data_IF_138876667511
#
_entry.id   IF_138876667511
#
_cell.length_a   1.000
_cell.length_b   1.000
_cell.length_c   1.000
_cell.angle_alpha   90.00
_cell.angle_beta   90.00
_cell.angle_gamma   90.00
#
_symmetry.space_group_name_H-M   'P 1'
#
loop_
_entity.id
_entity.type
_entity.pdbx_description
1 polymer ?
#
# COMPACT_ATOMS: atom_id res chain seq x y z
N UNK A 1 -37.23 -13.01 0.71
CA UNK A 1 -37.34 -11.91 1.39
C UNK A 1 -38.06 -12.23 2.34
N UNK A 2 -38.20 -11.74 3.64
CA UNK A 2 -37.46 -10.32 4.50
C UNK A 2 -36.86 -11.33 5.19
N UNK A 3 -35.67 -10.37 6.20
CA UNK A 3 -35.74 -9.35 6.89
C UNK A 3 -34.61 -9.16 7.02
N UNK A 4 -33.68 -7.78 7.19
CA UNK A 4 -32.98 -7.19 8.09
C UNK A 4 -33.06 -8.13 9.31
N UNK A 5 -31.59 -8.96 9.45
CA UNK A 5 -31.47 -9.55 10.50
C UNK A 5 -30.22 -8.88 11.16
N UNK A 6 -29.55 -7.82 12.14
CA UNK A 6 -28.49 -7.72 12.43
C UNK A 6 -27.14 -8.69 12.91
N UNK A 7 -25.99 -8.43 12.01
CA UNK A 7 -25.27 -9.44 12.39
C UNK A 7 -25.16 -9.86 13.85
N UNK A 8 -25.51 -8.88 14.93
CA UNK A 8 -25.59 -9.19 15.99
C UNK A 8 -26.81 -9.90 16.52
N UNK A 9 -27.77 -9.69 16.06
CA UNK A 9 -28.93 -10.46 16.04
C UNK A 9 -28.68 -12.01 16.07
N UNK A 10 -27.96 -12.71 15.11
CA UNK A 10 -27.77 -13.43 14.80
C UNK A 10 -26.93 -14.29 15.64
N UNK A 11 -26.10 -13.65 16.11
CA UNK A 11 -24.90 -14.17 17.39
C UNK A 11 -25.58 -14.44 18.76
N UNK A 12 -26.52 -12.87 18.93
CA UNK A 12 -27.24 -13.58 20.10
C UNK A 12 -28.44 -14.68 20.22
N UNK A 13 -28.86 -14.82 19.10
CA UNK A 13 -29.90 -16.13 18.76
C UNK A 13 -29.31 -17.53 18.81
N UNK A 14 -27.80 -17.43 18.46
CA UNK A 14 -26.89 -18.58 18.14
C UNK A 14 -26.05 -18.72 19.74
N UNK A 15 -26.28 -17.55 20.41
CA UNK A 15 -25.51 -17.51 22.36
C UNK A 15 -27.14 -18.04 22.89
N UNK A 16 -28.29 -18.04 22.80
CA UNK A 16 -29.34 -18.37 23.31
C UNK A 16 -29.42 -19.87 23.16
N UNK A 17 -29.42 -20.26 21.90
CA UNK A 17 -29.31 -21.35 21.17
C UNK A 17 -28.58 -22.27 21.74
N UNK A 18 -26.91 -21.83 22.14
CA UNK A 18 -25.21 -22.76 22.47
C UNK A 18 -26.06 -23.30 23.73
N UNK A 19 -26.79 -22.42 24.65
CA UNK A 19 -27.39 -22.02 25.94
C UNK A 19 -28.35 -23.44 26.54
N UNK A 20 -28.83 -23.79 25.54
CA UNK A 20 -29.56 -25.37 25.08
C UNK A 20 -29.33 -26.61 24.65
N UNK A 21 -28.15 -26.30 24.63
CA UNK A 21 -27.35 -27.40 23.80
C UNK A 21 -26.44 -27.89 24.23
N UNK A 22 -26.26 -29.72 24.56
CA UNK A 22 -25.00 -30.13 25.29
C UNK A 22 -24.23 -31.16 23.94
N UNK A 23 -22.98 -30.88 24.58
CA UNK A 23 -22.17 -32.21 23.67
C UNK A 23 -21.76 -31.60 22.76
N UNK A 24 -21.41 -32.25 21.37
CA UNK A 24 -20.56 -31.53 19.91
C UNK A 24 -21.21 -31.08 19.36
N UNK A 25 -22.82 -30.74 19.63
CA UNK A 25 -23.25 -29.46 18.60
C UNK A 25 -23.13 -28.12 19.55
N UNK A 26 -22.66 -28.25 20.99
CA UNK A 26 -23.04 -26.89 21.36
C UNK A 26 -21.34 -26.28 21.19
N UNK A 27 -20.01 -27.21 20.73
CA UNK A 27 -18.78 -27.23 20.39
C UNK A 27 -18.82 -26.72 18.94
N UNK A 28 -19.71 -27.13 18.27
CA UNK A 28 -19.99 -26.43 16.77
C UNK A 28 -20.69 -25.12 16.77
N UNK A 29 -21.75 -25.00 17.68
CA UNK A 29 -22.28 -23.19 17.90
C UNK A 29 -21.15 -22.37 17.99
N UNK A 30 -20.44 -22.95 18.92
CA UNK A 30 -19.49 -21.99 19.76
C UNK A 30 -18.18 -21.69 18.57
N UNK A 31 -18.10 -22.58 17.95
CA UNK A 31 -17.61 -22.55 16.65
C UNK A 31 -17.90 -21.20 15.41
N UNK A 32 -18.84 -21.72 15.43
CA UNK A 32 -19.85 -20.83 14.55
C UNK A 32 -19.78 -19.28 15.60
N UNK A 33 -20.13 -19.26 16.56
CA UNK A 33 -20.15 -18.05 17.15
C UNK A 33 -18.55 -17.23 17.03
N UNK A 34 -17.50 -18.37 17.01
CA UNK A 34 -16.18 -17.48 17.19
C UNK A 34 -15.68 -17.58 15.64
N UNK A 35 -16.71 -17.94 14.55
CA UNK A 35 -16.39 -17.29 13.39
C UNK A 35 -16.65 -16.10 12.81
N UNK A 36 -18.44 -16.11 13.69
CA UNK A 36 -19.27 -15.32 13.41
C UNK A 36 -18.92 -13.67 14.40
N UNK A 37 -17.74 -13.94 15.16
CA UNK A 37 -17.32 -12.85 15.61
C UNK A 37 -15.90 -12.40 15.05
N UNK A 38 -15.78 -11.44 13.89
CA UNK A 38 -14.51 -10.87 13.09
C UNK A 38 -13.73 -10.78 14.95
N UNK A 39 -12.84 -11.16 14.72
CA UNK A 39 -11.86 -10.96 16.01
C UNK A 39 -10.86 -9.85 15.44
N UNK A 40 -11.17 -8.39 16.56
CA UNK A 40 -10.65 -7.55 16.43
C UNK A 40 -9.05 -7.15 16.12
N UNK A 41 -8.87 -6.78 15.40
CA UNK A 41 -6.94 -7.07 14.88
C UNK A 41 -6.84 -6.05 14.84
N UNK A 42 -5.42 -6.02 15.42
CA UNK A 42 -4.50 -4.65 16.20
C UNK A 42 -3.62 -4.68 14.68
N UNK A 43 -3.52 -2.91 14.17
CA UNK A 43 -2.76 -2.57 13.26
C UNK A 43 -2.04 -1.47 14.54
N UNK A 44 -1.04 -1.43 13.84
CA UNK A 44 -0.32 0.04 14.54
C UNK A 44 -0.13 1.18 13.14
N UNK A 45 -0.41 1.89 13.73
CA UNK A 45 -0.94 3.38 12.89
C UNK A 45 0.31 4.30 13.28
N UNK A 46 0.64 4.62 12.32
CA UNK A 46 2.07 6.28 12.45
C UNK A 46 1.49 6.99 11.47
N UNK A 47 1.29 8.05 12.20
CA UNK A 47 0.11 9.16 11.67
C UNK A 47 1.08 10.24 10.49
N UNK A 48 1.89 10.15 11.15
CA UNK A 48 3.47 10.43 10.32
C UNK A 48 3.35 12.38 10.70
N UNK A 49 3.72 13.17 9.49
CA UNK A 49 4.26 14.39 9.47
C UNK A 49 3.26 15.42 8.88
N UNK A 50 2.85 16.66 8.75
CA UNK A 50 2.62 17.30 8.06
C UNK A 50 0.93 17.25 8.11
N UNK A 51 0.33 16.82 6.33
CA UNK A 51 -0.79 16.26 6.57
C UNK A 51 -1.33 15.16 6.99
N UNK A 52 -0.25 14.12 7.25
CA UNK A 52 -0.51 12.97 7.81
C UNK A 52 -1.61 12.37 8.91
N UNK A 53 -1.22 13.33 9.63
CA UNK A 53 -2.40 13.06 11.09
C UNK A 53 -4.03 13.70 10.94
N UNK A 54 -3.90 14.49 10.14
CA UNK A 54 -5.22 14.86 9.08
C UNK A 54 -6.38 13.33 8.41
N UNK A 55 -5.09 13.40 7.75
CA UNK A 55 -5.66 12.57 6.61
C UNK A 55 -5.88 10.73 7.09
N UNK A 56 -5.06 10.54 8.28
CA UNK A 56 -5.12 9.25 9.23
C UNK A 56 -6.08 9.26 10.52
N UNK A 57 -6.53 10.46 11.00
CA UNK A 57 -8.14 10.69 11.12
C UNK A 57 -9.11 10.27 10.54
N UNK A 58 -9.47 10.89 9.42
CA UNK A 58 -10.13 11.16 8.50
C UNK A 58 -10.19 8.63 8.10
N UNK A 59 -9.02 8.49 8.02
CA UNK A 59 -9.38 6.65 7.54
C UNK A 59 -10.03 6.32 8.78
N UNK A 60 -9.34 6.87 10.17
CA UNK A 60 -9.81 5.84 11.32
C UNK A 60 -11.51 6.23 11.27
N UNK A 61 -12.25 7.92 11.47
CA UNK A 61 -13.49 7.82 11.33
C UNK A 61 -14.04 7.20 10.09
N UNK A 62 -13.89 6.90 8.83
CA UNK A 62 -14.57 5.97 8.03
C UNK A 62 -14.51 4.37 8.36
N UNK A 63 -13.41 4.06 8.95
CA UNK A 63 -13.17 2.22 9.02
C UNK A 63 -14.10 2.54 10.63
N UNK A 64 -13.97 3.62 11.12
CA UNK A 64 -15.40 3.19 12.35
C UNK A 64 -17.11 2.94 11.93
N UNK A 65 -16.87 4.07 11.12
CA UNK A 65 -18.40 4.31 10.38
C UNK A 65 -18.88 2.59 9.37
N UNK A 66 -17.36 2.21 8.93
CA UNK A 66 -17.55 0.88 8.60
C UNK A 66 -17.69 0.21 9.48
N UNK A 67 -17.52 0.30 10.48
CA UNK A 67 -17.44 -0.99 11.62
C UNK A 67 -16.71 -2.25 11.54
N UNK A 68 -15.53 -1.40 11.05
CA UNK A 68 -14.13 -2.77 10.42
C UNK A 68 -13.52 -2.91 11.85
N UNK A 69 -13.21 -4.44 12.24
CA UNK A 69 -12.65 -5.03 13.30
C UNK A 69 -11.56 -4.66 13.51
N UNK A 70 -10.36 -3.64 13.28
CA UNK A 70 -9.29 -3.16 13.47
C UNK A 70 -9.43 -2.29 14.96
N UNK A 71 -8.61 -2.72 15.60
CA UNK A 71 -8.11 -1.58 16.39
C UNK A 71 -6.75 -1.04 16.16
N UNK A 72 -6.73 0.14 16.22
CA UNK A 72 -5.45 1.13 16.07
C UNK A 72 -4.77 1.29 17.15
N UNK A 73 -3.49 0.88 16.80
CA UNK A 73 -2.35 1.10 18.15
C UNK A 73 -1.53 2.36 17.80
N UNK A 74 -1.69 3.49 18.09
CA UNK A 74 -0.73 4.74 17.50
C UNK A 74 0.98 5.05 18.07
N UNK A 75 1.25 4.85 17.23
CA UNK A 75 2.99 4.87 17.20
C UNK A 75 3.49 5.98 16.81
N UNK A 76 4.98 6.69 17.66
CA UNK A 76 5.68 7.37 16.45
C UNK A 76 6.72 6.63 16.29
N UNK A 77 7.60 7.36 15.00
CA UNK A 77 8.51 6.68 14.32
C UNK A 77 9.77 7.09 13.95
N UNK A 78 9.71 8.79 14.71
CA UNK A 78 10.69 9.43 14.53
C UNK A 78 12.03 8.97 14.79
N UNK A 79 12.95 8.84 14.32
CA UNK A 79 13.96 8.12 14.70
C UNK A 79 14.92 8.88 15.91
N UNK A 80 15.28 8.11 16.81
CA UNK A 80 16.82 7.94 17.81
C UNK A 80 17.82 7.66 17.25
N UNK A 81 19.12 8.13 18.87
CA UNK A 81 19.94 7.74 18.13
C UNK A 81 20.15 6.29 19.44
N UNK A 82 20.46 5.34 18.74
CA UNK A 82 20.72 3.49 18.70
C UNK A 82 22.16 3.80 19.49
N UNK A 83 22.57 2.52 20.06
CA UNK A 83 23.44 1.74 20.33
C UNK A 83 24.73 2.20 19.46
N UNK A 84 25.84 2.74 19.93
CA UNK A 84 26.92 3.33 18.73
C UNK A 84 26.58 4.41 17.89
N UNK A 85 25.32 5.42 18.17
CA UNK A 85 25.17 6.32 17.84
C UNK A 85 24.58 6.08 16.01
N UNK A 86 24.09 5.02 15.96
CA UNK A 86 23.02 4.65 14.91
C UNK A 86 21.96 5.48 14.85
N UNK A 87 21.51 5.60 13.68
CA UNK A 87 19.96 5.92 13.93
C UNK A 87 18.92 4.88 13.94
N UNK A 88 18.26 4.41 14.55
CA UNK A 88 16.43 3.85 14.72
C UNK A 88 15.66 4.11 14.93
N UNK A 89 14.64 3.25 14.76
CA UNK A 89 12.81 4.16 15.02
C UNK A 89 12.87 3.37 16.47
N UNK A 90 12.06 4.34 17.29
CA UNK A 90 11.78 3.78 18.72
C UNK A 90 11.77 2.23 18.87
N UNK A 91 12.17 2.26 19.91
CA UNK A 91 11.36 0.41 20.27
C UNK A 91 10.43 0.17 20.06
N UNK A 92 9.56 0.51 21.12
CA UNK A 92 7.81 0.50 21.06
C UNK A 92 7.24 0.33 19.67
N UNK A 93 8.06 1.08 18.84
CA UNK A 93 7.33 1.13 17.62
C UNK A 93 7.65 0.04 17.38
N UNK A 94 8.65 -0.63 16.91
CA UNK A 94 9.38 -1.66 16.32
C UNK A 94 8.46 -3.05 16.86
N UNK A 95 8.99 -2.84 18.74
CA UNK A 95 7.69 -4.10 19.26
C UNK A 95 6.10 -3.94 18.72
N UNK A 96 5.67 -2.83 18.18
CA UNK A 96 4.05 -2.98 17.45
C UNK A 96 3.91 -3.50 16.58
N UNK A 97 4.84 -3.10 15.65
CA UNK A 97 4.76 -3.68 14.42
C UNK A 97 5.09 -5.30 14.53
N UNK A 98 6.31 -5.62 15.29
CA UNK A 98 6.65 -6.91 15.04
C UNK A 98 5.89 -8.29 16.19
N UNK A 99 4.71 -7.24 16.78
CA UNK A 99 3.49 -7.99 17.85
C UNK A 99 2.22 -7.79 16.05
N UNK A 100 1.90 -6.94 15.38
CA UNK A 100 1.09 -7.28 14.84
C UNK A 100 0.55 -6.80 13.68
N UNK A 101 2.34 -6.84 13.15
CA UNK A 101 2.75 -7.22 11.97
C UNK A 101 1.84 -6.28 10.44
N UNK A 102 0.95 -5.73 10.91
CA UNK A 102 0.10 -4.78 10.27
C UNK A 102 0.73 -3.48 10.64
N UNK A 103 0.65 -2.32 9.23
CA UNK A 103 1.21 -1.17 9.72
C UNK A 103 0.16 -0.44 8.79
N UNK A 104 -0.17 0.71 9.07
CA UNK A 104 -0.60 2.01 8.92
C UNK A 104 -0.14 3.22 8.57
N UNK A 105 0.59 3.81 7.59
CA UNK A 105 1.63 4.93 7.78
C UNK A 105 1.12 6.34 6.95
N UNK A 106 0.77 7.49 7.58
CA UNK A 106 0.71 8.72 6.86
C UNK A 106 2.20 9.03 6.12
N UNK A 107 2.42 9.61 5.66
CA UNK A 107 3.39 10.70 5.28
C UNK A 107 4.38 11.00 6.03
N UNK A 108 5.91 10.72 6.25
CA UNK A 108 7.11 11.12 6.84
C UNK A 108 8.04 11.98 6.38
N UNK A 109 8.51 13.11 6.70
CA UNK A 109 9.23 13.67 6.62
C UNK A 109 10.74 13.64 6.58
N UNK A 110 11.62 13.99 5.83
CA UNK A 110 12.73 13.06 5.61
C UNK A 110 13.62 14.60 5.77
N UNK A 111 14.59 14.85 6.40
CA UNK A 111 15.23 15.76 6.00
C UNK A 111 16.24 16.24 5.06
N UNK A 112 16.60 17.26 4.29
CA UNK A 112 17.44 18.17 3.14
C UNK A 112 18.98 17.74 3.94
N UNK A 113 19.89 17.41 3.65
CA UNK A 113 21.17 17.40 3.62
C UNK A 113 21.73 17.33 4.66
N UNK A 114 21.31 17.12 6.06
CA UNK A 114 21.40 16.90 7.16
C UNK A 114 20.74 16.68 8.33
N UNK A 115 20.88 15.99 8.76
CA UNK A 115 19.57 14.53 10.31
C UNK A 115 20.05 13.46 10.34
N UNK A 116 19.04 12.63 9.96
CA UNK A 116 18.67 11.02 9.77
C UNK A 116 18.60 10.60 9.12
N UNK A 117 18.75 9.54 8.10
CA UNK A 117 18.54 8.74 6.89
C UNK A 117 16.72 9.01 6.76
N UNK A 118 16.46 8.90 5.44
CA UNK A 118 15.06 8.63 5.36
C UNK A 118 14.35 7.33 6.25
N UNK A 119 13.30 8.19 7.08
CA UNK A 119 12.61 7.19 7.66
C UNK A 119 11.67 5.95 7.01
N UNK A 120 11.24 6.66 5.83
CA UNK A 120 10.78 5.56 4.75
C UNK A 120 11.94 3.96 4.72
N UNK A 121 12.97 5.13 4.10
CA UNK A 121 14.17 4.01 3.96
C UNK A 121 14.65 2.72 5.48
N UNK A 122 14.90 3.93 6.50
CA UNK A 122 14.66 3.17 7.87
C UNK A 122 13.63 2.07 7.90
N UNK A 123 12.70 2.64 8.10
CA UNK A 123 11.44 1.48 8.20
C UNK A 123 11.23 0.21 7.18
N UNK A 124 11.71 0.25 6.15
CA UNK A 124 11.97 -0.85 4.83
C UNK A 124 12.88 -1.60 5.43
N UNK A 125 13.83 -0.88 5.63
CA UNK A 125 15.46 -1.92 6.25
C UNK A 125 14.85 -2.72 7.43
N UNK A 126 14.59 -1.84 8.44
CA UNK A 126 14.13 -2.39 9.77
C UNK A 126 13.27 -3.88 10.02
N UNK A 127 12.40 -3.74 9.16
CA UNK A 127 11.18 -4.55 8.91
C UNK A 127 11.05 -5.42 7.44
N UNK A 128 12.25 -5.64 6.52
CA UNK A 128 12.61 -6.06 5.66
C UNK A 128 11.16 -6.19 4.44
N UNK A 129 10.81 -5.38 4.47
CA UNK A 129 9.63 -4.95 3.54
C UNK A 129 10.19 -4.59 2.02
N UNK A 130 10.86 -5.56 1.30
CA UNK A 130 11.40 -5.91 0.11
C UNK A 130 10.52 -5.68 -1.19
N UNK A 131 8.95 -5.66 -1.09
CA UNK A 131 8.32 -5.50 -1.93
C UNK A 131 7.38 -4.36 -2.22
N UNK A 132 7.37 -3.07 -2.84
CA UNK A 132 6.93 -2.11 -2.89
C UNK A 132 5.37 -2.09 -4.37
N UNK A 133 4.30 -2.76 -4.07
CA UNK A 133 2.67 -2.63 -4.68
C UNK A 133 2.26 -1.47 -4.66
N UNK A 134 2.64 -1.00 -5.69
CA UNK A 134 1.56 0.02 -6.10
C UNK A 134 0.80 0.16 -7.43
N UNK A 135 -1.19 -0.15 -6.88
CA UNK A 135 -1.97 -0.27 -8.26
C UNK A 135 -2.12 1.13 -8.96
N UNK A 136 -2.19 0.90 -9.91
CA UNK A 136 -3.03 2.17 -10.80
C UNK A 136 -4.01 1.68 -11.60
N UNK A 137 -5.23 2.25 -10.85
CA UNK A 137 -6.10 2.19 -11.52
C UNK A 137 -7.00 3.38 -11.44
N UNK A 138 -7.84 3.43 -13.12
CA UNK A 138 -8.84 4.42 -12.76
C UNK A 138 -9.50 4.62 -11.94
N UNK A 139 -9.87 5.88 -11.44
CA UNK A 139 -10.77 6.10 -10.65
C UNK A 139 -12.01 6.41 -11.42
N UNK A 140 -13.26 5.71 -10.88
CA UNK A 140 -14.30 5.81 -11.14
C UNK A 140 -15.12 7.03 -10.69
N UNK A 141 -15.98 7.46 -12.05
CA UNK A 141 -16.22 8.96 -12.17
C UNK A 141 -15.30 10.57 -11.88
N UNK A 142 -13.92 10.24 -11.57
CA UNK A 142 -13.06 11.24 -12.18
C UNK A 142 -12.22 11.14 -13.28
N UNK A 143 -12.70 12.01 -14.21
CA UNK A 143 -11.96 12.10 -15.65
C UNK A 143 -10.43 12.35 -15.73
N UNK A 144 -9.91 12.26 -16.37
CA UNK A 144 -8.49 12.42 -16.89
C UNK A 144 -8.43 11.88 -18.20
N UNK A 145 -7.19 12.29 -18.68
CA UNK A 145 -7.10 12.03 -20.03
C UNK A 145 -6.88 10.60 -21.06
N UNK A 146 -6.40 9.79 -19.88
CA UNK A 146 -6.49 8.12 -20.04
C UNK A 146 -8.09 7.61 -19.43
N UNK A 147 -8.38 6.60 -19.69
CA UNK A 147 -9.72 5.74 -19.14
C UNK A 147 -8.98 4.32 -19.41
N UNK A 148 -9.72 3.15 -18.26
CA UNK A 148 -9.42 2.23 -18.30
C UNK A 148 -8.08 1.78 -17.73
N UNK A 149 -7.38 2.54 -17.07
CA UNK A 149 -6.10 2.20 -16.34
C UNK A 149 -6.25 0.98 -15.54
N UNK A 150 -5.51 -0.03 -15.54
CA UNK A 150 -5.44 -1.43 -14.41
C UNK A 150 -4.43 -2.21 -14.63
N UNK A 151 -2.75 -1.50 -13.81
CA UNK A 151 -1.77 -1.96 -13.91
C UNK A 151 -1.50 -2.36 -12.40
N UNK A 152 -0.38 -3.12 -12.07
CA UNK A 152 0.31 -3.02 -10.64
C UNK A 152 1.80 -2.88 -11.27
N UNK A 153 2.65 -1.69 -10.87
CA UNK A 153 4.01 -1.59 -10.68
C UNK A 153 4.55 -2.51 -9.04
N UNK A 154 5.31 -3.23 -9.21
CA UNK A 154 5.91 -4.37 -8.16
C UNK A 154 7.74 -4.23 -8.09
N UNK A 155 7.61 -2.79 -7.18
CA UNK A 155 9.41 -2.29 -7.12
C UNK A 155 10.11 -2.99 -6.06
N UNK A 156 11.14 -3.34 -6.42
CA UNK A 156 12.41 -3.93 -5.12
C UNK A 156 12.65 -2.94 -4.72
N UNK A 157 12.64 -2.98 -2.61
CA UNK A 157 12.33 -1.73 -2.31
C UNK A 157 13.63 -1.79 -0.84
N UNK A 158 14.86 -2.81 -1.60
CA UNK A 158 15.49 -2.53 -0.59
C UNK A 158 17.16 -2.43 -0.90
N UNK A 159 17.38 -2.52 -2.34
CA UNK A 159 18.47 -2.17 -3.15
C UNK A 159 18.66 -1.71 -3.99
N UNK A 160 19.52 -1.49 -5.21
CA UNK A 160 19.61 -1.10 -6.14
C UNK A 160 20.34 0.29 -6.06
N UNK A 161 19.42 1.77 -7.05
CA UNK A 161 20.15 3.13 -6.76
C UNK A 161 19.93 3.24 -5.38
N UNK A 162 19.43 2.93 -4.83
CA UNK A 162 19.14 3.65 -3.53
C UNK A 162 19.66 2.54 -2.29
N UNK A 163 20.81 1.98 -2.29
CA UNK A 163 21.82 1.24 -1.47
C UNK A 163 22.29 2.37 -0.89
N UNK A 164 22.15 3.60 -1.34
CA UNK A 164 23.37 4.73 -0.42
C UNK A 164 24.16 4.99 -0.41
N UNK A 165 25.36 4.33 -1.57
CA UNK A 165 26.57 4.00 -1.13
C UNK A 165 27.42 4.84 -2.27
N UNK A 166 27.64 5.89 -1.75
CA UNK A 166 28.05 7.23 -2.79
C UNK A 166 29.47 7.65 -2.02
N UNK A 167 30.43 7.94 -3.02
CA UNK A 167 32.08 8.51 -2.85
C UNK A 167 32.17 9.68 -3.66
N UNK A 168 33.18 10.11 -3.25
CA UNK A 168 33.84 11.39 -3.82
C UNK A 168 35.17 10.91 -4.12
N UNK A 169 35.40 10.61 -5.16
CA UNK A 169 36.77 9.76 -6.01
C UNK A 169 37.70 10.89 -5.55
N UNK A 170 37.85 12.11 -6.33
CA UNK A 170 38.18 13.48 -6.35
C UNK A 170 37.66 14.39 -6.77
N UNK A 171 37.98 15.72 -6.11
CA UNK A 171 37.24 16.83 -5.97
C UNK A 171 36.45 16.79 -7.72
N UNK A 172 35.23 17.07 -7.60
CA UNK A 172 33.72 17.17 -8.66
C UNK A 172 34.21 15.99 -9.14
N UNK A 173 34.33 14.78 -8.33
CA UNK A 173 33.73 13.18 -9.38
C UNK A 173 33.51 12.71 -8.13
N UNK A 174 32.09 12.22 -8.62
CA UNK A 174 31.33 11.60 -7.53
C UNK A 174 30.67 10.27 -8.22
N UNK A 175 30.67 9.56 -7.36
CA UNK A 175 30.59 7.40 -7.26
C UNK A 175 29.52 7.37 -7.01
N UNK A 176 28.36 6.75 -8.00
CA UNK A 176 27.26 6.20 -6.84
C UNK A 176 27.15 4.81 -6.98
N UNK A 177 27.07 4.09 -6.32
CA UNK A 177 27.19 2.29 -6.68
C UNK A 177 25.48 1.87 -6.41
N UNK A 178 25.34 1.14 -7.79
CA UNK A 178 23.80 0.33 -7.72
C UNK A 178 24.72 -0.93 -7.03
N UNK A 179 23.52 -1.67 -6.44
CA UNK A 179 23.45 -2.82 -5.99
C UNK A 179 22.56 -3.91 -6.47
N UNK A 180 22.41 -4.95 -7.07
CA UNK A 180 21.59 -5.77 -7.41
C UNK A 180 22.01 -7.44 -6.79
N UNK A 181 21.60 -7.91 -6.42
CA UNK A 181 21.63 -8.86 -5.47
C UNK A 181 21.05 -10.38 -6.07
N UNK A 182 21.17 -11.81 -5.94
CA UNK A 182 20.32 -12.65 -6.43
C UNK A 182 19.96 -12.95 -5.66
N UNK A 183 19.40 -12.39 -4.15
CA UNK A 183 17.98 -13.01 -3.58
C UNK A 183 16.92 -12.07 -3.26
N UNK A 184 18.04 -10.81 -3.67
CA UNK A 184 16.75 -9.64 -4.04
C UNK A 184 15.95 -9.97 -5.03
N UNK A 185 16.73 -10.15 -6.21
CA UNK A 185 16.21 -10.35 -7.51
C UNK A 185 15.00 -11.62 -7.51
N UNK A 186 15.87 -12.56 -6.92
CA UNK A 186 14.69 -13.86 -6.75
C UNK A 186 13.65 -13.75 -6.10
N UNK A 187 13.93 -12.82 -4.79
CA UNK A 187 12.46 -12.57 -4.03
C UNK A 187 11.00 -11.97 -4.86
N UNK A 188 11.92 -10.89 -5.30
CA UNK A 188 10.68 -9.48 -5.67
C UNK A 188 10.00 -10.58 -7.35
N UNK A 189 11.10 -11.15 -7.80
CA UNK A 189 10.27 -11.79 -8.99
C UNK A 189 9.27 -12.88 -8.60
N UNK A 190 9.77 -13.61 -7.59
CA UNK A 190 8.69 -14.55 -7.51
C UNK A 190 7.12 -14.04 -6.63
N UNK A 191 7.65 -13.37 -5.99
CA UNK A 191 6.74 -12.03 -5.31
C UNK A 191 5.56 -11.93 -6.12
N UNK A 192 6.34 -11.23 -7.70
CA UNK A 192 5.07 -10.83 -8.59
C UNK A 192 4.13 -11.96 -9.20
N UNK A 193 4.93 -13.41 -9.38
CA UNK A 193 4.16 -14.21 -10.03
C UNK A 193 3.11 -14.45 -8.76
N UNK A 194 3.55 -14.53 -7.49
CA UNK A 194 2.43 -15.15 -6.56
C UNK A 194 1.44 -13.85 -6.64
N UNK A 195 2.03 -12.65 -6.91
CA UNK A 195 0.89 -11.30 -6.29
C UNK A 195 0.25 -11.85 -7.90
N UNK A 196 0.49 -11.48 -8.87
CA UNK A 196 -0.24 -11.81 -10.05
C UNK A 196 -1.42 -13.09 -10.10
N UNK A 197 -1.12 -14.45 -9.33
CA UNK A 197 -2.14 -15.38 -9.15
C UNK A 197 -3.02 -15.31 -7.90
N UNK A 198 -2.95 -14.77 -6.95
CA UNK A 198 -3.44 -14.37 -5.82
C UNK A 198 -4.75 -13.26 -6.13
N UNK A 199 -4.39 -12.18 -7.01
CA UNK A 199 -5.00 -11.30 -7.38
C UNK A 199 -5.94 -11.40 -8.92
N UNK A 200 -5.84 -12.61 -9.81
CA UNK A 200 -6.27 -13.11 -10.67
C UNK A 200 -5.71 -12.34 -12.08
N UNK A 201 -4.52 -11.86 -12.21
CA UNK A 201 -3.79 -11.17 -13.20
C UNK A 201 -3.08 -12.21 -13.77
N UNK A 202 -2.78 -11.91 -15.30
CA UNK A 202 -2.56 -12.81 -16.05
C UNK A 202 -1.07 -12.61 -16.87
N UNK A 203 -0.94 -11.84 -17.13
CA UNK A 203 0.87 -11.17 -17.16
C UNK A 203 1.54 -10.45 -16.24
N UNK A 204 2.92 -10.59 -15.98
CA UNK A 204 4.10 -9.96 -15.66
C UNK A 204 5.19 -9.31 -16.35
N UNK A 205 5.76 -8.48 -16.56
CA UNK A 205 6.52 -7.89 -17.14
C UNK A 205 7.53 -7.39 -16.60
N UNK A 206 8.95 -7.89 -17.31
CA UNK A 206 10.19 -7.31 -16.15
C UNK A 206 10.63 -5.88 -17.00
N UNK A 207 10.44 -5.23 -16.11
CA UNK A 207 11.45 -3.80 -16.40
C UNK A 207 12.77 -3.58 -16.29
N UNK A 208 13.44 -3.33 -17.16
CA UNK A 208 15.32 -3.69 -17.39
C UNK A 208 15.53 -2.63 -17.94
N UNK A 209 17.05 -2.29 -17.87
CA UNK A 209 18.19 -1.57 -19.01
C UNK A 209 19.39 -2.60 -19.34
N UNK A 210 19.11 -3.66 -19.23
CA UNK A 210 20.24 -4.55 -19.12
C UNK A 210 21.10 -4.46 -20.80
N UNK A 211 20.47 -4.11 -21.52
CA UNK A 211 21.38 -3.52 -23.01
C UNK A 211 22.71 -2.74 -22.60
N UNK A 212 22.67 -1.63 -21.79
CA UNK A 212 23.65 -0.57 -20.69
C UNK A 212 23.63 -1.45 -19.40
N UNK A 213 23.23 -2.00 -18.40
CA UNK A 213 23.29 -2.35 -17.33
C UNK A 213 23.52 -4.21 -17.42
N UNK A 214 24.56 -4.45 -18.45
CA UNK A 214 24.48 -5.73 -18.44
C UNK A 214 24.88 -6.74 -17.45
N UNK A 215 25.10 -6.18 -16.18
CA UNK A 215 25.62 -7.43 -14.89
C UNK A 215 24.41 -7.21 -13.77
N UNK A 216 24.12 -6.25 -13.92
CA UNK A 216 23.12 -5.57 -12.65
C UNK A 216 21.35 -5.75 -13.19
N UNK A 217 21.35 -5.50 -14.30
CA UNK A 217 20.12 -5.66 -15.02
C UNK A 217 20.45 -7.00 -14.96
N UNK A 218 21.28 -7.58 -15.72
CA UNK A 218 20.97 -8.90 -16.70
C UNK A 218 21.19 -10.05 -14.91
N UNK A 219 21.52 -9.65 -14.13
CA UNK A 219 21.12 -10.23 -12.91
C UNK A 219 19.66 -10.68 -12.78
N UNK A 220 19.37 -9.34 -12.01
CA UNK A 220 17.67 -9.13 -12.10
C UNK A 220 16.98 -9.81 -13.04
N UNK A 221 17.01 -9.56 -14.66
CA UNK A 221 16.35 -10.08 -15.27
C UNK A 221 16.85 -11.97 -15.74
N UNK A 222 17.39 -12.28 -15.25
CA UNK A 222 17.68 -13.99 -14.68
C UNK A 222 16.97 -14.26 -13.91
N UNK A 223 16.87 -13.73 -13.05
CA UNK A 223 16.07 -14.23 -11.85
C UNK A 223 14.55 -13.98 -12.26
N UNK A 224 14.31 -13.29 -13.01
CA UNK A 224 12.83 -13.09 -13.44
C UNK A 224 12.33 -14.20 -14.34
N UNK A 225 13.26 -14.44 -15.54
CA UNK A 225 13.06 -15.84 -15.96
C UNK A 225 13.56 -17.51 -15.42
N UNK A 226 14.16 -17.43 -14.36
CA UNK A 226 13.63 -18.47 -13.51
C UNK A 226 12.81 -18.71 -12.84
N UNK A 227 11.93 -17.50 -12.47
CA UNK A 227 10.67 -17.29 -11.84
C UNK A 227 9.87 -17.89 -12.52
N UNK A 228 9.61 -17.22 -14.21
CA UNK A 228 8.19 -17.55 -15.43
C UNK A 228 8.77 -18.71 -14.87
N UNK A 229 9.96 -19.62 -15.43
CA UNK A 229 10.17 -21.00 -15.90
C UNK A 229 9.33 -22.06 -14.77
N UNK A 230 9.17 -21.59 -13.30
CA UNK A 230 8.52 -22.28 -12.42
C UNK A 230 6.75 -21.76 -12.36
N UNK A 231 6.44 -20.53 -13.41
CA UNK A 231 5.21 -20.37 -13.05
C UNK A 231 4.70 -20.19 -14.70
N UNK A 232 4.58 -21.11 -15.35
CA UNK A 232 3.84 -21.23 -17.17
C UNK A 232 3.07 -20.78 -16.97
N UNK A 233 1.45 -20.47 -15.89
CA UNK A 233 -0.22 -20.57 -16.02
C UNK A 233 0.30 -18.78 -16.50
N UNK A 234 1.02 -18.04 -16.05
CA UNK A 234 1.11 -16.30 -15.98
C UNK A 234 2.17 -16.09 -17.32
N UNK A 235 1.79 -15.20 -17.84
CA UNK A 235 2.23 -14.61 -19.29
C UNK A 235 3.37 -13.89 -18.81
N UNK A 236 4.73 -14.22 -18.87
CA UNK A 236 6.05 -13.27 -19.04
C UNK A 236 6.39 -12.60 -20.38
N UNK A 237 7.15 -11.11 -19.89
CA UNK A 237 7.57 -10.26 -21.26
C UNK A 237 8.45 -9.66 -20.23
N UNK A 238 9.36 -8.89 -20.99
CA UNK A 238 10.19 -8.38 -20.72
C UNK A 238 10.36 -7.16 -21.41
N UNK A 239 10.69 -6.09 -21.12
CA UNK A 239 11.09 -4.37 -21.62
C UNK A 239 11.75 -3.68 -21.48
N UNK A 240 12.58 -2.68 -22.37
CA UNK A 240 13.41 -1.52 -21.65
C UNK A 240 12.92 -0.68 -21.33
N UNK A 241 13.12 -0.50 -19.70
CA UNK A 241 12.68 0.88 -18.87
C UNK A 241 12.08 2.27 -20.01
N UNK A 242 12.70 2.65 -21.19
CA UNK A 242 12.69 3.96 -21.82
C UNK A 242 11.28 2.93 -22.89
N UNK A 243 10.95 2.05 -23.19
CA UNK A 243 9.84 1.30 -23.78
C UNK A 243 8.80 1.63 -23.53
N UNK A 244 8.84 1.03 -21.69
CA UNK A 244 7.35 0.54 -21.02
C UNK A 244 7.49 2.36 -20.60
N UNK A 245 7.94 3.44 -20.34
CA UNK A 245 7.61 4.73 -20.62
C UNK A 245 7.27 5.44 -21.40
N UNK A 246 7.68 4.96 -22.98
CA UNK A 246 6.60 5.52 -23.82
C UNK A 246 5.57 4.90 -24.37
N UNK A 247 5.75 3.35 -23.80
CA UNK A 247 4.75 2.98 -24.48
C UNK A 247 3.25 3.62 -23.37
N UNK A 248 3.71 3.47 -22.04
CA UNK A 248 3.02 3.99 -20.92
C UNK A 248 1.69 4.96 -21.31
N UNK A 249 2.32 5.80 -21.66
CA UNK A 249 2.26 7.14 -22.28
C UNK A 249 0.68 7.12 -23.26
N UNK A 250 1.28 6.21 -24.33
CA UNK A 250 0.68 6.16 -25.51
C UNK A 250 -0.81 5.25 -24.84
N UNK A 251 -0.23 4.07 -24.62
CA UNK A 251 -1.25 3.06 -23.85
C UNK A 251 -0.99 2.14 -22.77
N UNK A 252 -1.65 2.54 -21.48
CA UNK A 252 -1.23 2.14 -20.41
C UNK A 252 -2.34 0.97 -20.23
N UNK A 253 -3.11 0.41 -21.18
CA UNK A 253 -3.45 -0.49 -21.05
C UNK A 253 -3.71 -1.78 -21.40
N UNK A 254 -2.17 -2.15 -22.19
CA UNK A 254 -1.52 -2.51 -22.58
C UNK A 254 -0.77 -3.33 -21.35
N UNK A 255 -0.22 -3.11 -20.29
CA UNK A 255 0.20 -3.68 -18.85
C UNK A 255 -0.40 -4.25 -17.63
N UNK A 256 -0.34 -5.35 -17.17
CA UNK A 256 -0.94 -5.60 -16.07
C UNK A 256 0.01 -5.67 -14.64
N UNK A 257 0.78 -6.49 -14.92
CA UNK A 257 2.07 -6.61 -13.49
C UNK A 257 3.33 -6.14 -14.08
N UNK A 258 3.87 -4.80 -13.97
CA UNK A 258 5.52 -5.04 -13.68
C UNK A 258 6.22 -4.81 -12.84
N UNK A 259 6.99 -5.51 -12.60
CA UNK A 259 8.17 -6.21 -11.94
C UNK A 259 9.45 -5.58 -12.06
N UNK A 260 10.30 -4.80 -11.27
CA UNK A 260 11.05 -3.69 -11.25
C UNK A 260 12.37 -3.29 -10.28
N UNK A 261 13.98 -3.49 -10.82
CA UNK A 261 14.41 -2.77 -9.59
C UNK A 261 13.99 -0.93 -8.75
N UNK A 262 14.43 -0.77 -7.92
CA UNK A 262 14.37 0.31 -7.20
C UNK A 262 13.84 1.33 -7.67
N UNK A 263 14.75 1.81 -8.11
CA UNK A 263 15.14 3.83 -9.05
C UNK A 263 13.74 3.81 -10.34
N UNK A 264 13.76 2.46 -10.93
CA UNK A 264 12.54 2.25 -11.96
C UNK A 264 11.17 2.24 -11.78
N UNK A 265 11.00 1.04 -10.64
CA UNK A 265 9.94 1.42 -9.85
C UNK A 265 9.30 3.06 -9.10
N UNK A 266 10.38 3.70 -8.79
CA UNK A 266 10.52 4.90 -7.92
C UNK A 266 9.69 5.79 -9.37
N UNK A 267 10.47 5.77 -10.45
CA UNK A 267 10.04 6.83 -11.29
C UNK A 267 8.35 5.98 -12.19
N UNK A 268 8.51 4.91 -12.47
CA UNK A 268 7.27 4.63 -13.32
C UNK A 268 6.31 4.40 -12.65
N UNK A 269 5.84 4.26 -10.90
CA UNK A 269 4.93 4.40 -10.28
C UNK A 269 4.78 5.68 -9.94
N UNK A 270 5.01 6.99 -10.12
CA UNK A 270 4.67 8.40 -9.87
C UNK A 270 4.09 8.28 -11.26
N UNK A 271 4.93 8.38 -12.33
CA UNK A 271 4.30 8.22 -13.62
C UNK A 271 2.92 7.77 -13.73
N UNK A 272 2.60 6.91 -13.67
CA UNK A 272 1.67 5.93 -13.65
C UNK A 272 0.75 6.40 -12.62
N UNK A 273 0.86 7.28 -11.28
CA UNK A 273 -0.06 7.93 -10.62
C UNK A 273 -0.85 9.49 -11.57
N UNK A 274 -0.08 9.89 -12.39
CA UNK A 274 -0.22 10.59 -13.19
C UNK A 274 -1.57 10.31 -14.52
N UNK A 275 -1.69 9.34 -15.11
CA UNK A 275 -2.47 8.73 -15.71
C UNK A 275 -3.78 8.29 -14.79
N UNK A 276 -3.90 8.63 -12.91
CA UNK A 276 -4.90 8.51 -12.73
C UNK A 276 -5.60 9.30 -12.13
N UNK A 277 -5.26 10.82 -12.32
CA UNK A 277 -5.75 11.82 -11.22
C UNK A 277 -4.29 12.35 -10.35
N UNK A 278 -2.81 11.73 -9.80
CA UNK A 278 -2.35 12.10 -9.81
C UNK A 278 -1.66 11.32 -7.87
N UNK A 279 -0.82 11.79 -7.48
CA UNK A 279 -0.40 11.17 -6.34
C UNK A 279 -1.20 11.73 -5.20
N UNK A 280 -2.40 12.17 -4.91
CA UNK A 280 -3.55 12.17 -4.16
C UNK A 280 -4.07 11.40 -3.86
N UNK A 281 -4.45 10.29 -4.75
CA UNK A 281 -5.35 8.87 -4.99
C UNK A 281 -4.32 7.77 -5.53
N UNK A 282 -2.72 7.80 -5.48
CA UNK A 282 -2.41 6.85 -5.54
C UNK A 282 -1.80 6.06 -3.95
N UNK A 283 -2.40 4.77 -3.68
CA UNK A 283 -1.92 3.77 -2.51
C UNK A 283 -0.51 3.28 -2.95
N UNK A 284 -0.05 2.51 -2.17
CA UNK A 284 0.56 1.85 -1.75
C UNK A 284 0.85 0.77 -0.54
N UNK A 285 1.68 -0.42 -1.11
CA UNK A 285 1.63 -1.15 0.41
C UNK A 285 2.92 -2.02 0.03
N UNK A 286 4.20 -1.81 1.46
CA UNK A 286 5.44 -2.11 1.50
C UNK A 286 4.86 -3.56 2.23
N UNK A 287 5.54 -4.55 1.13
CA UNK A 287 5.56 -6.27 1.90
C UNK A 287 6.87 -6.55 2.14
N UNK A 288 6.86 -7.28 3.21
CA UNK A 288 7.90 -7.74 3.90
C UNK A 288 8.02 -9.37 4.29
N UNK A 289 8.98 -9.73 4.79
CA UNK A 289 9.30 -11.00 5.10
C UNK A 289 8.22 -11.48 6.50
N UNK A 290 7.83 -13.02 6.54
CA UNK A 290 6.66 -13.23 7.92
C UNK A 290 5.85 -12.44 8.42
N UNK A 291 4.99 -12.27 7.20
CA UNK A 291 3.59 -11.47 7.06
C UNK A 291 3.64 -10.45 7.65
N UNK A 292 4.83 -9.49 7.84
CA UNK A 292 5.30 -8.15 7.82
C UNK A 292 4.29 -6.87 6.70
N UNK A 293 3.54 -6.04 6.63
CA UNK A 293 3.70 -5.27 5.60
C UNK A 293 3.39 -3.60 6.26
N UNK A 294 3.64 -2.74 5.44
CA UNK A 294 2.80 -1.08 5.89
C UNK A 294 2.49 -1.08 4.88
N UNK A 295 0.91 -0.03 4.97
CA UNK A 295 0.13 0.28 4.46
C UNK A 295 0.22 1.45 4.18
N UNK A 296 0.82 2.71 2.82
CA UNK A 296 1.35 4.07 2.92
C UNK A 296 0.75 4.79 1.59
N UNK A 297 0.44 6.28 1.90
CA UNK A 297 0.18 6.95 0.74
C UNK A 297 1.59 7.22 -0.04
N UNK A 298 1.06 7.13 -1.66
CA UNK A 298 2.39 7.86 -1.95
C UNK A 298 2.73 9.30 -2.14
N UNK A 299 2.08 10.06 -1.81
CA UNK A 299 2.25 11.43 -1.34
C UNK A 299 3.55 11.94 -0.42
N UNK A 300 4.25 13.03 -0.50
CA UNK A 300 4.94 13.70 0.65
C UNK A 300 4.16 14.68 1.53
N UNK A 301 4.55 14.98 2.82
CA UNK A 301 4.07 15.57 3.63
C UNK A 301 3.09 17.13 3.91
N UNK A 302 3.22 17.24 2.63
CA UNK A 302 2.15 18.63 1.72
C UNK A 302 1.81 19.59 2.40
N UNK A 303 3.51 20.15 3.39
CA UNK A 303 3.57 21.27 4.36
C UNK A 303 3.17 22.25 4.02
N UNK A 304 2.33 23.08 2.90
CA UNK A 304 1.82 23.89 2.79
C UNK A 304 0.41 24.02 3.13
N UNK A 305 -0.76 22.69 3.12
CA UNK A 305 -1.52 22.58 3.38
C UNK A 305 -1.82 21.94 4.79
N UNK A 306 -1.16 21.37 5.60
CA UNK A 306 -0.71 20.55 6.82
C UNK A 306 -1.67 21.29 7.74
N UNK A 307 -2.75 20.82 8.66
CA UNK A 307 -3.49 21.47 9.29
C UNK A 307 -4.89 22.16 8.92
N UNK A 308 -4.71 22.53 7.69
CA UNK A 308 -5.64 23.49 6.67
C UNK A 308 -7.26 22.52 6.60
N UNK A 309 -7.65 21.39 7.10
CA UNK A 309 -8.28 20.91 6.54
C UNK A 309 -8.81 20.93 5.17
N UNK A 310 -7.41 20.67 4.49
CA UNK A 310 -7.71 20.60 2.98
C UNK A 310 -6.91 19.57 2.09
N UNK A 311 -6.43 18.21 3.06
CA UNK A 311 -5.94 17.33 2.28
C UNK A 311 -7.07 16.57 1.88
N UNK A 312 -6.30 15.70 0.82
CA UNK A 312 -7.78 14.77 0.15
C UNK A 312 -6.94 13.44 0.68
N UNK A 313 -7.57 12.61 2.24
CA UNK A 313 -7.52 11.36 2.11
C UNK A 313 -7.07 10.42 1.32
N UNK A 314 -7.89 10.55 0.09
CA UNK A 314 -8.07 9.15 -0.56
C UNK A 314 -6.96 8.03 -0.90
N UNK A 315 -5.71 8.37 -1.04
CA UNK A 315 -4.72 7.87 -1.29
C UNK A 315 -4.32 7.16 0.27
N UNK A 316 -4.32 7.75 1.17
CA UNK A 316 -4.24 6.79 2.56
C UNK A 316 -5.36 5.93 2.61
N UNK A 317 -6.53 6.09 2.32
CA UNK A 317 -7.95 5.42 2.16
C UNK A 317 -7.63 4.21 1.77
N UNK A 318 -7.33 4.26 0.67
CA UNK A 318 -7.68 3.35 -0.45
C UNK A 318 -5.58 2.20 -0.38
N UNK A 319 -5.31 2.90 0.38
CA UNK A 319 -3.96 2.51 1.12
C UNK A 319 -4.30 1.52 2.15
N UNK A 320 -5.17 1.46 3.30
CA UNK A 320 -5.99 1.01 4.35
C UNK A 320 -6.73 0.01 3.67
N UNK A 321 -7.71 0.37 2.75
CA UNK A 321 -8.45 -0.93 1.67
C UNK A 321 -7.46 -1.81 1.26
N UNK A 322 -6.48 -1.40 0.47
CA UNK A 322 -5.47 -2.70 0.69
C UNK A 322 -4.82 -3.31 1.18
N UNK A 323 -4.54 -2.64 2.60
CA UNK A 323 -4.19 -3.56 4.00
C UNK A 323 -5.46 -4.70 4.32
N UNK A 324 -7.05 -3.97 4.02
CA UNK A 324 -7.75 -5.00 4.53
C UNK A 324 -7.59 -6.02 3.68
N UNK A 325 -8.04 -5.81 2.20
CA UNK A 325 -7.67 -7.19 1.60
C UNK A 325 -6.80 -8.14 1.76
N UNK A 326 -5.58 -7.27 2.29
CA UNK A 326 -4.34 -8.08 2.77
C UNK A 326 -4.99 -9.00 3.44
N UNK A 327 -5.32 -8.42 4.75
CA UNK A 327 -6.26 -9.04 6.05
C UNK A 327 -7.00 -10.25 5.78
N UNK A 328 -7.75 -9.88 4.74
CA UNK A 328 -8.93 -11.37 4.14
C UNK A 328 -9.86 -9.91 4.58
N UNK A 329 -10.14 -8.81 4.78
CA UNK A 329 -11.23 -8.49 5.10
C UNK A 329 -11.85 -7.58 3.66
N UNK A 330 -12.43 -8.78 2.80
CA UNK A 330 -12.55 -8.44 1.47
C UNK A 330 -13.89 -7.37 1.35
N UNK A 331 -15.04 -7.64 2.29
CA UNK A 331 -16.43 -6.61 2.08
C UNK A 331 -15.80 -5.62 2.83
N UNK A 332 -15.64 -5.18 3.79
CA UNK A 332 -15.32 -3.82 4.70
C UNK A 332 -14.36 -3.44 3.13
N UNK A 333 -13.38 -4.20 2.88
CA UNK A 333 -12.45 -3.17 1.67
C UNK A 333 -13.33 -2.72 0.54
N UNK A 334 -14.10 -3.55 -0.23
CA UNK A 334 -15.17 -3.26 -0.85
C UNK A 334 -16.24 -2.36 -0.51
N UNK A 335 -16.48 -2.52 0.25
CA UNK A 335 -17.65 -1.33 0.71
C UNK A 335 -17.00 0.04 1.19
N UNK A 336 -15.67 0.05 1.49
CA UNK A 336 -15.55 1.53 2.16
C UNK A 336 -14.98 2.02 0.53
N UNK A 337 -14.04 1.26 -0.29
CA UNK A 337 -14.11 1.75 -1.64
C UNK A 337 -14.97 2.30 -2.52
N UNK A 338 -16.18 1.53 -2.52
CA UNK A 338 -17.46 1.42 -3.28
C UNK A 338 -17.91 3.23 -2.36
N UNK A 339 -17.69 3.56 -1.13
CA UNK A 339 -18.09 4.67 -0.91
C UNK A 339 -17.40 5.95 -1.03
N UNK A 340 -16.09 5.48 -0.90
CA UNK A 340 -14.90 6.29 -1.72
C UNK A 340 -15.70 6.72 -3.09
N UNK A 341 -15.41 5.93 -4.47
CA UNK A 341 -15.70 6.63 -5.54
C UNK A 341 -17.10 6.49 -6.32
N UNK A 342 -18.11 6.24 -5.19
CA UNK A 342 -19.43 6.71 -5.57
C UNK A 342 -19.35 8.90 -4.72
N UNK A 343 -18.67 8.67 -3.66
CA UNK A 343 -18.36 10.18 -3.35
C UNK A 343 -18.47 11.17 -4.45
N UNK A 344 -16.82 10.60 -4.92
CA UNK A 344 -16.02 11.45 -6.15
C UNK A 344 -16.86 11.21 -7.24
N UNK A 345 -17.68 10.52 -7.59
CA UNK A 345 -18.01 10.22 -8.86
C UNK A 345 -19.71 11.09 -8.84
N UNK A 346 -19.99 11.77 -7.89
CA UNK A 346 -21.02 12.67 -7.27
C UNK A 346 -20.65 13.79 -7.78
N UNK A 347 -19.41 14.09 -7.60
CA UNK A 347 -18.46 15.32 -7.51
C UNK A 347 -19.48 16.71 -7.13
N UNK A 348 -19.94 16.40 -5.57
CA UNK A 348 -20.59 17.55 -4.65
C UNK A 348 -19.68 17.69 -3.59
N UNK A 349 -18.64 16.96 -2.98
CA UNK A 349 -18.40 16.90 -1.87
C UNK A 349 -16.81 16.68 -2.75
N UNK A 350 -16.00 17.87 -3.31
CA UNK A 350 -14.52 17.32 -3.77
C UNK A 350 -13.52 18.32 -2.78
N UNK A 351 -12.34 17.27 -2.76
CA UNK A 351 -11.32 17.99 -2.22
C UNK A 351 -10.78 19.29 -3.28
N UNK A 352 -9.83 20.15 -3.29
CA UNK A 352 -8.99 20.98 -4.13
C UNK A 352 -8.44 20.10 -5.31
N UNK A 353 -7.68 19.43 -5.19
CA UNK A 353 -6.86 18.62 -5.91
C UNK A 353 -7.88 17.98 -6.97
N UNK A 354 -8.67 17.43 -6.64
CA UNK A 354 -9.82 16.80 -7.32
C UNK A 354 -11.01 17.75 -7.62
N UNK A 355 -10.60 19.03 -7.81
CA UNK A 355 -11.40 20.24 -8.41
C UNK A 355 -13.01 20.75 -7.76
N UNK A 356 -12.58 20.19 -6.19
CA UNK A 356 -13.75 21.09 -5.50
C UNK A 356 -13.48 21.99 -4.86
N UNK A 357 -14.06 22.25 -3.76
CA UNK A 357 -13.87 22.98 -2.91
C UNK A 357 -14.34 22.94 -1.28
N UNK A 358 -14.56 21.73 -1.32
CA UNK A 358 -14.98 20.80 0.27
C UNK A 358 -13.32 20.55 1.08
N UNK A 359 -13.57 20.24 2.62
CA UNK A 359 -12.74 20.25 3.56
C UNK A 359 -12.28 18.79 3.61
N UNK A 360 -11.35 18.47 3.49
CA UNK A 360 -10.94 17.10 4.67
C UNK A 360 -12.21 16.23 5.25
N UNK A 361 -12.55 17.38 6.38
CA UNK A 361 -13.39 16.69 7.25
C UNK A 361 -14.97 16.75 6.55
N UNK A 362 -15.41 17.24 5.68
CA UNK A 362 -16.58 17.39 4.72
C UNK A 362 -16.54 16.60 3.86
N UNK A 363 -15.32 16.01 3.01
CA UNK A 363 -15.38 14.74 2.47
C UNK A 363 -15.14 13.80 2.96
N UNK A 364 -14.44 13.28 4.38
CA UNK A 364 -14.62 11.96 4.94
C UNK A 364 -16.06 12.26 5.63
N UNK A 365 -17.00 12.83 6.05
CA UNK A 365 -18.55 12.95 6.72
C UNK A 365 -19.03 12.35 5.04
N UNK A 366 -18.78 12.98 4.41
CA UNK A 366 -19.47 11.85 2.66
C UNK A 366 -19.44 10.84 2.88
N UNK A 367 -18.21 10.49 2.78
CA UNK A 367 -17.80 8.70 2.61
C UNK A 367 -18.43 8.31 3.50
N UNK A 368 -18.34 8.45 5.10
CA UNK A 368 -18.86 8.11 6.63
C UNK A 368 -20.45 7.59 5.92
N UNK A 369 -21.16 8.63 5.43
CA UNK A 369 -22.45 8.55 5.39
C UNK A 369 -22.86 7.08 4.25
N UNK A 370 -22.18 7.27 3.28
CA UNK A 370 -22.60 6.31 2.45
C UNK A 370 -21.83 4.60 2.51
N UNK A 371 -20.91 5.01 3.38
CA UNK A 371 -20.59 3.82 4.44
C UNK A 371 -21.64 2.98 5.04
N UNK A 372 -21.88 3.85 5.98
CA UNK A 372 -23.65 3.56 6.65
C UNK A 372 -24.68 3.02 5.65
N UNK A 373 -24.86 3.99 4.46
CA UNK A 373 -26.38 3.94 3.43
C UNK A 373 -26.17 2.02 2.98
N UNK A 374 -24.53 1.54 2.82
CA UNK A 374 -23.87 0.43 2.39
C UNK A 374 -24.21 -0.43 3.60
#
# INVERSE_FOLDING_TARGET
>A
CPCNVPHLQIVNLLRKWSLSISGQDKIKAEECIACLKEKMQTVTLIPGDGIGPEISTAVMKIFEAAQAPIQWEERNVTAIKGPGGKWVIPPDAKESMDRNKMGLKGPLKTPIAAGHPSMNLLLRKTFDLYSNVRPCVSIEGYKTPYTDVNLVTIRENTEGEYSGIEHVIVDGVVQSIKLITEQASQRIAEYAFEYARNNKRTSVTAVHKANIMRMSDGLFLRKCREAAERNKDIKFTEMYLDTVCLNMVQDPTQFDILVMPNLYGDILSDLCAGLIGGLGVTPSGNIGTNGVAIFESVHGTAPDIAGKDMANPTALLLSAVMMLRHMGLHDHAKRIETACFDTIRDKKVLTGDLGGKSKCSEFTEAICQRVRDL
#
